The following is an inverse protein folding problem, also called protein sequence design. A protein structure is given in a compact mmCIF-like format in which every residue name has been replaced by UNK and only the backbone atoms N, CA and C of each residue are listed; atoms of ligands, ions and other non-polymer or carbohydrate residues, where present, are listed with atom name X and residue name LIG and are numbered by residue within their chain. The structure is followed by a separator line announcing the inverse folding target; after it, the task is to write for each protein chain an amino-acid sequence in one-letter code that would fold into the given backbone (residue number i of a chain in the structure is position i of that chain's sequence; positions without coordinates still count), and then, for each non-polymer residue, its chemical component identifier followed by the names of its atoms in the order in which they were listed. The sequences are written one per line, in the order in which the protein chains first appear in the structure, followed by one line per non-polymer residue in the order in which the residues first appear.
data_IF_566630471048
#
_entry.id   IF_566630471048
#
_cell.length_a   1.000
_cell.length_b   1.000
_cell.length_c   1.000
_cell.angle_alpha   90.00
_cell.angle_beta   90.00
_cell.angle_gamma   90.00
#
_symmetry.space_group_name_H-M   'P 1'
#
loop_
_entity.id
_entity.type
_entity.pdbx_description
1 polymer ?
#
# COMPACT_ATOMS: atom_id res chain seq x y z
N UNK A 1 1.39 -14.83 -12.06
CA UNK A 1 0.51 -14.88 -11.53
C UNK A 1 0.60 -15.46 -10.37
N UNK A 2 0.24 -14.55 -9.41
CA UNK A 2 0.69 -15.14 -7.98
C UNK A 2 -1.02 -15.44 -6.94
N UNK A 3 -0.57 -16.37 -6.45
CA UNK A 3 -2.55 -16.94 -5.43
C UNK A 3 -2.00 -15.96 -4.03
N UNK A 4 -3.23 -15.35 -4.15
CA UNK A 4 -3.40 -14.76 -2.17
C UNK A 4 -4.12 -15.87 -1.72
N UNK A 5 -4.06 -16.69 -0.31
CA UNK A 5 -4.98 -17.33 0.29
C UNK A 5 -6.03 -16.64 1.11
N UNK A 6 -6.78 -17.21 1.48
CA UNK A 6 -7.83 -16.95 1.82
C UNK A 6 -7.94 -16.69 3.39
N UNK A 7 -8.18 -15.99 3.85
CA UNK A 7 -7.99 -15.42 5.46
C UNK A 7 -8.96 -16.65 6.11
N UNK A 8 -8.41 -17.38 6.67
CA UNK A 8 -9.53 -18.19 7.72
C UNK A 8 -10.46 -17.92 8.28
N UNK A 9 -9.71 -17.47 9.27
CA UNK A 9 -10.88 -16.27 10.29
C UNK A 9 -10.39 -14.82 10.33
N UNK A 10 -11.44 -14.02 9.69
CA UNK A 10 -10.75 -12.58 9.49
C UNK A 10 -11.40 -11.92 10.71
N UNK A 11 -12.47 -12.25 11.82
CA UNK A 11 -12.53 -11.88 13.21
C UNK A 11 -11.33 -12.07 13.86
N UNK A 12 -10.36 -12.74 13.47
CA UNK A 12 -8.97 -13.34 14.07
C UNK A 12 -8.24 -12.26 13.84
N UNK A 13 -8.18 -11.69 12.85
CA UNK A 13 -6.66 -10.75 12.14
C UNK A 13 -7.77 -9.57 13.06
N UNK A 14 -6.14 -8.71 14.02
CA UNK A 14 -6.31 -7.26 14.30
C UNK A 14 -5.57 -6.57 13.56
N UNK A 15 -5.87 -5.74 13.06
CA UNK A 15 -5.33 -4.22 12.03
C UNK A 15 -4.51 -3.90 13.45
N UNK A 16 -3.13 -4.00 13.77
CA UNK A 16 -2.87 -3.12 14.59
C UNK A 16 -0.97 -3.00 14.64
N UNK A 17 -0.73 -3.26 13.38
CA UNK A 17 0.94 -3.34 12.86
C UNK A 17 1.28 -4.17 12.70
N UNK A 18 1.21 -5.50 13.37
CA UNK A 18 2.07 -6.77 13.98
C UNK A 18 1.71 -8.03 13.07
N UNK A 19 2.58 -8.97 12.97
CA UNK A 19 2.25 -10.05 12.41
C UNK A 19 1.90 -11.37 13.16
N UNK A 20 1.30 -11.05 13.96
CA UNK A 20 1.53 -12.36 14.92
C UNK A 20 -0.33 -12.89 15.11
N UNK A 21 -0.88 -12.30 14.29
CA UNK A 21 -1.95 -12.93 14.04
C UNK A 21 -1.91 -13.48 12.69
N UNK A 22 -0.47 -13.03 11.39
CA UNK A 22 -0.39 -13.52 10.41
C UNK A 22 0.75 -15.27 10.35
N UNK A 23 0.08 -15.82 11.15
CA UNK A 23 0.61 -17.28 11.77
C UNK A 23 -0.06 -18.35 10.91
N UNK A 24 -0.88 -18.25 10.36
CA UNK A 24 -1.73 -19.08 9.29
C UNK A 24 -1.48 -18.84 7.85
N UNK A 25 -0.56 -17.33 7.57
CA UNK A 25 -0.12 -17.71 5.97
C UNK A 25 1.40 -18.45 5.83
N UNK A 26 1.15 -18.83 4.69
CA UNK A 26 3.01 -19.58 4.11
C UNK A 26 3.43 -18.96 3.49
N UNK A 27 4.37 -19.18 3.93
CA UNK A 27 5.73 -17.88 3.79
C UNK A 27 5.98 -18.46 2.63
N UNK A 28 5.86 -19.48 1.85
CA UNK A 28 6.71 -19.43 0.36
C UNK A 28 5.01 -18.87 -0.57
N UNK A 29 3.93 -17.93 0.21
CA UNK A 29 3.69 -17.52 -1.11
C UNK A 29 3.96 -15.51 -0.64
N UNK A 30 4.86 -15.43 0.11
CA UNK A 30 5.49 -13.85 0.69
C UNK A 30 6.03 -13.47 -0.76
N UNK A 31 5.70 -11.79 -1.06
CA UNK A 31 6.61 -11.68 -1.52
C UNK A 31 7.72 -10.32 -1.03
N UNK A 32 8.96 -11.37 -1.53
CA UNK A 32 10.03 -10.23 -1.10
C UNK A 32 10.91 -9.58 -1.48
N UNK A 33 11.95 -9.10 -1.20
CA UNK A 33 12.64 -7.92 -2.18
C UNK A 33 13.43 -8.79 -3.30
N UNK A 34 13.59 -9.51 -3.20
CA UNK A 34 14.42 -10.57 -4.77
C UNK A 34 13.27 -10.97 -5.67
N UNK A 35 12.05 -10.38 -5.23
CA UNK A 35 11.18 -11.14 -6.40
C UNK A 35 10.87 -9.68 -7.08
N UNK A 36 11.24 -8.60 -6.70
CA UNK A 36 10.98 -7.28 -6.92
C UNK A 36 12.80 -6.84 -8.13
N UNK A 37 12.49 -5.72 -9.39
CA UNK A 37 13.54 -4.76 -9.59
C UNK A 37 13.20 -3.84 -9.65
N UNK A 38 14.50 -3.01 -9.28
CA UNK A 38 14.71 -1.64 -9.34
C UNK A 38 14.98 -1.17 -10.66
N UNK A 39 13.97 0.20 -10.77
CA UNK A 39 13.89 1.15 -11.73
C UNK A 39 14.52 2.59 -11.73
N UNK A 40 15.12 2.51 -10.14
CA UNK A 40 16.26 3.65 -9.92
C UNK A 40 17.38 3.72 -9.60
N UNK A 41 17.53 2.56 -8.95
CA UNK A 41 19.11 1.48 -9.41
C UNK A 41 19.18 0.28 -10.15
N UNK A 42 20.36 0.14 -10.68
CA UNK A 42 20.62 -1.50 -11.12
C UNK A 42 20.95 -2.53 -10.26
N UNK A 43 21.07 -1.83 -8.63
CA UNK A 43 21.05 -3.07 -7.00
C UNK A 43 20.56 -2.41 -6.11
N UNK A 44 19.89 -3.32 -5.40
CA UNK A 44 19.83 -2.85 -4.22
C UNK A 44 20.36 -4.00 -2.68
N UNK A 45 21.09 -3.31 -2.07
CA UNK A 45 21.27 -4.16 -1.16
C UNK A 45 20.72 -4.15 -0.07
N UNK A 46 20.79 -5.58 -0.02
CA UNK A 46 19.38 -5.90 1.40
C UNK A 46 19.11 -5.27 2.81
N UNK A 47 20.78 -4.69 3.00
CA UNK A 47 21.31 -4.27 4.03
C UNK A 47 20.95 -2.68 3.87
N UNK A 48 20.32 -1.83 2.78
CA UNK A 48 19.88 -0.83 2.36
C UNK A 48 18.48 -0.98 2.45
N UNK A 49 17.95 -1.69 2.24
CA UNK A 49 16.03 -1.87 2.09
C UNK A 49 15.66 -3.47 1.53
N UNK A 50 15.42 -3.55 2.95
CA UNK A 50 14.86 -4.91 2.64
C UNK A 50 13.61 -5.22 3.24
N UNK A 51 12.60 -5.87 2.73
CA UNK A 51 10.87 -6.13 2.45
C UNK A 51 10.54 -7.43 2.54
N UNK A 52 9.46 -7.62 3.14
CA UNK A 52 8.62 -8.73 2.92
C UNK A 52 6.90 -8.24 2.60
N UNK A 53 5.81 -8.68 2.04
CA UNK A 53 5.17 -8.67 1.51
C UNK A 53 3.89 -9.66 1.70
N UNK A 54 2.96 -9.36 2.66
CA UNK A 54 1.82 -10.79 2.53
C UNK A 54 0.75 -10.10 2.67
N UNK A 55 0.09 -10.82 1.59
CA UNK A 55 -1.58 -10.86 1.02
C UNK A 55 -2.50 -11.38 1.36
N UNK A 56 -3.55 -11.71 1.93
CA UNK A 56 -5.05 -12.30 1.70
C UNK A 56 -6.25 -11.36 1.57
N UNK A 57 -7.19 -12.27 1.47
CA UNK A 57 -8.40 -11.78 1.06
C UNK A 57 -9.87 -12.83 2.27
N UNK A 58 -10.58 -12.22 2.12
CA UNK A 58 -12.23 -12.65 2.81
C UNK A 58 -13.13 -12.60 1.74
N UNK A 59 -13.53 -13.60 1.72
CA UNK A 59 -15.37 -13.23 1.14
C UNK A 59 -16.42 -12.68 2.02
N UNK A 60 -17.70 -12.73 1.39
CA UNK A 60 -18.22 -11.87 1.88
C UNK A 60 -18.88 -13.08 2.83
N UNK A 61 -19.15 -12.04 4.50
CA UNK A 61 -20.14 -10.82 4.82
C UNK A 61 -18.49 -9.94 4.87
N UNK A 62 -17.69 -10.26 5.34
CA UNK A 62 -16.64 -9.47 5.42
C UNK A 62 -15.77 -8.63 4.15
N UNK A 63 -15.57 -9.86 2.66
CA UNK A 63 -15.22 -9.17 1.54
C UNK A 63 -14.55 -7.83 1.58
N UNK A 64 -13.35 -8.11 2.33
CA UNK A 64 -11.72 -7.21 2.16
C UNK A 64 -10.60 -8.19 2.07
N UNK A 65 -9.92 -7.51 1.30
CA UNK A 65 -8.48 -7.70 0.97
C UNK A 65 -7.25 -7.53 2.25
N UNK A 66 -6.49 -7.75 2.74
CA UNK A 66 -5.90 -7.23 3.74
C UNK A 66 -4.04 -7.77 3.34
N UNK A 67 -3.84 -7.01 4.25
CA UNK A 67 -2.37 -7.02 3.72
C UNK A 67 -1.38 -6.36 4.78
N UNK A 68 -0.27 -6.51 4.96
CA UNK A 68 0.92 -6.37 5.77
C UNK A 68 2.46 -6.08 5.26
N UNK A 69 2.82 -5.29 5.49
CA UNK A 69 4.11 -5.43 4.66
C UNK A 69 5.23 -4.60 6.17
N UNK A 70 6.67 -5.51 5.83
CA UNK A 70 7.23 -5.33 6.69
C UNK A 70 8.32 -4.58 5.98
N UNK A 71 9.20 -3.37 6.27
CA UNK A 71 10.42 -3.21 5.68
C UNK A 71 11.68 -3.12 6.54
N UNK A 72 12.81 -3.52 6.41
CA UNK A 72 13.67 -3.23 6.95
C UNK A 72 14.67 -2.17 6.11
N UNK A 73 15.19 -0.62 6.66
CA UNK A 73 15.44 0.21 6.00
C UNK A 73 16.59 0.92 6.31
N UNK A 74 17.79 1.25 6.17
CA UNK A 74 18.92 1.94 6.27
C UNK A 74 18.83 3.10 6.71
N UNK A 75 17.95 4.11 6.06
CA UNK A 75 17.50 6.13 6.29
C UNK A 75 16.01 5.63 6.73
N UNK A 76 15.12 5.89 7.46
CA UNK A 76 14.14 6.80 7.15
C UNK A 76 14.05 7.50 7.18
N UNK A 77 12.87 7.70 5.92
CA UNK A 77 12.84 9.33 5.52
C UNK A 77 11.02 9.29 4.96
N UNK A 78 10.70 10.45 5.28
CA UNK A 78 8.94 10.92 5.34
C UNK A 78 8.54 12.57 5.37
N UNK A 79 9.53 13.04 5.11
CA UNK A 79 9.55 15.06 5.23
C UNK A 79 8.98 15.70 3.94
N UNK A 80 8.47 14.85 2.91
CA UNK A 80 8.49 15.49 1.51
C UNK A 80 7.10 15.34 1.53
N UNK A 81 6.75 17.00 0.84
CA UNK A 81 4.87 17.64 0.37
C UNK A 81 4.47 16.43 -0.27
N UNK A 82 2.74 16.27 0.45
CA UNK A 82 2.20 15.51 -0.50
C UNK A 82 1.98 14.63 -1.90
N UNK A 83 2.28 16.12 -2.54
CA UNK A 83 2.69 15.90 -4.32
C UNK A 83 4.02 15.61 -4.40
N UNK A 84 4.93 15.41 -3.90
CA UNK A 84 6.41 14.62 -3.73
C UNK A 84 6.10 13.41 -2.78
N UNK A 85 5.40 12.68 -2.91
CA UNK A 85 5.34 11.76 -2.28
C UNK A 85 6.44 10.49 -2.49
N UNK A 86 6.95 10.36 -4.01
CA UNK A 86 7.94 9.54 -4.58
C UNK A 86 9.54 9.91 -3.99
N UNK A 87 9.68 11.07 -3.01
CA UNK A 87 10.94 11.46 -2.25
C UNK A 87 10.99 10.82 -0.88
N UNK A 88 9.70 10.24 -0.21
CA UNK A 88 9.90 9.66 0.75
C UNK A 88 9.78 7.77 0.79
N UNK A 89 10.07 7.35 1.89
CA UNK A 89 9.64 6.08 1.90
C UNK A 89 8.28 6.14 1.83
N UNK A 90 7.79 5.07 1.17
CA UNK A 90 6.41 4.29 0.55
C UNK A 90 6.31 3.16 0.31
N UNK A 91 5.02 3.02 0.41
CA UNK A 91 4.61 1.73 -0.17
C UNK A 91 3.33 2.25 -1.58
N UNK A 92 3.96 2.07 -2.78
CA UNK A 92 2.37 2.43 -3.53
C UNK A 92 1.85 1.29 -3.84
N UNK A 93 0.56 0.94 -3.79
CA UNK A 93 -0.02 0.14 -4.20
C UNK A 93 -1.46 0.30 -5.52
N UNK A 94 -1.08 -0.61 -6.76
CA UNK A 94 -2.20 -0.11 -7.25
C UNK A 94 -3.41 -1.56 -7.25
N UNK A 95 -5.01 -1.18 -7.65
CA UNK A 95 -5.45 -2.60 -7.44
C UNK A 95 -6.46 -2.54 -8.87
N UNK A 96 -6.58 -3.27 -9.68
CA UNK A 96 -7.38 -3.30 -10.83
C UNK A 96 -8.78 -4.95 -10.35
N UNK A 97 -9.62 -4.36 -9.77
CA UNK A 97 -10.61 -5.29 -9.21
C UNK A 97 -11.12 -6.00 -10.03
N UNK A 98 -11.92 -5.76 -11.08
CA UNK A 98 -12.46 -6.59 -12.51
C UNK A 98 -11.32 -7.56 -13.03
N UNK A 99 -10.22 -6.85 -13.11
CA UNK A 99 -9.09 -7.40 -14.31
C UNK A 99 -9.71 -7.08 -15.64
N UNK A 100 -10.35 -6.04 -15.60
CA UNK A 100 -10.58 -5.36 -16.76
C UNK A 100 -10.00 -4.62 -17.69
N UNK A 101 -9.07 -4.23 -16.78
CA UNK A 101 -8.10 -3.74 -17.47
C UNK A 101 -7.90 -2.12 -17.62
N UNK A 102 -6.96 -0.86 -18.84
CA UNK A 102 -7.40 0.29 -19.27
C UNK A 102 -6.24 0.81 -18.56
N UNK A 103 -6.08 2.08 -18.14
CA UNK A 103 -4.99 2.98 -17.72
C UNK A 103 -5.54 3.15 -15.96
N UNK A 104 -4.70 3.03 -15.18
CA UNK A 104 -4.55 3.86 -13.68
C UNK A 104 -4.19 4.69 -12.93
N UNK A 105 -3.69 5.46 -14.13
CA UNK A 105 -2.67 6.68 -13.45
C UNK A 105 -3.25 7.60 -12.54
N UNK A 106 -4.74 7.87 -12.58
CA UNK A 106 -5.33 8.61 -12.46
C UNK A 106 -5.34 9.94 -12.68
N UNK A 107 -5.20 10.22 -13.94
CA UNK A 107 -4.85 11.30 -14.80
C UNK A 107 -6.13 12.06 -15.21
N UNK A 108 -7.54 11.19 -14.82
CA UNK A 108 -9.00 11.51 -15.54
C UNK A 108 -9.67 10.30 -14.80
N UNK A 109 -10.92 11.16 -14.93
CA UNK A 109 -12.41 10.43 -13.91
C UNK A 109 -12.38 8.80 -14.50
N UNK A 110 -12.25 8.55 -15.94
CA UNK A 110 -12.20 7.43 -16.47
C UNK A 110 -10.99 6.19 -15.71
N UNK A 111 -9.71 7.10 -15.78
CA UNK A 111 -8.53 6.17 -15.45
C UNK A 111 -8.85 5.89 -13.53
N UNK A 112 -9.78 6.77 -13.11
CA UNK A 112 -9.90 6.24 -11.60
C UNK A 112 -11.12 4.94 -11.62
N UNK A 113 -11.71 5.51 -12.46
CA UNK A 113 -12.81 4.10 -12.17
C UNK A 113 -12.52 2.52 -12.64
N UNK A 114 -10.99 2.65 -13.46
CA UNK A 114 -10.56 1.58 -13.64
C UNK A 114 -10.00 0.75 -12.46
N UNK A 115 -9.13 1.68 -11.61
CA UNK A 115 -8.61 1.08 -10.48
C UNK A 115 -8.16 1.94 -9.40
N UNK A 116 -7.68 1.14 -8.40
CA UNK A 116 -7.65 1.94 -7.19
C UNK A 116 -5.88 2.24 -7.02
N UNK A 117 -5.14 3.81 -6.82
CA UNK A 117 -4.22 3.55 -6.86
C UNK A 117 -3.45 4.22 -5.14
N UNK A 118 -2.76 3.79 -4.44
CA UNK A 118 -2.70 4.14 -2.99
C UNK A 118 -1.32 4.50 -3.14
N UNK A 119 -0.75 5.07 -1.82
CA UNK A 119 0.69 5.84 -1.43
C UNK A 119 0.47 5.68 0.19
N UNK A 120 0.78 4.25 1.24
CA UNK A 120 0.82 4.27 2.31
C UNK A 120 2.31 4.81 2.79
N UNK A 121 1.98 5.56 3.90
CA UNK A 121 3.12 6.18 4.72
C UNK A 121 3.04 6.18 6.33
N UNK A 122 4.23 6.36 7.07
CA UNK A 122 4.28 6.30 7.95
C UNK A 122 3.36 7.49 8.56
N UNK A 123 3.96 8.48 8.34
CA UNK A 123 3.70 9.74 9.02
C UNK A 123 2.81 10.60 8.03
N UNK A 124 2.11 11.66 8.13
CA UNK A 124 1.46 12.67 6.70
C UNK A 124 2.59 13.36 6.20
N UNK A 125 2.64 14.36 5.38
CA UNK A 125 3.71 14.59 4.88
C UNK A 125 3.56 16.16 5.25
N UNK A 126 4.87 17.03 5.67
CA UNK A 126 5.07 18.05 6.56
C UNK A 126 4.02 19.39 5.95
N UNK A 127 3.33 19.62 7.42
CA UNK A 127 2.62 20.57 7.19
C UNK A 127 1.07 20.40 7.50
N UNK A 128 0.74 18.71 6.79
CA UNK A 128 -0.41 18.43 6.79
C UNK A 128 -0.57 17.80 8.35
N UNK A 129 -1.72 17.88 8.57
CA UNK A 129 -2.90 17.13 10.00
C UNK A 129 -3.36 16.19 9.01
N UNK A 130 -2.78 14.92 10.14
CA UNK A 130 -3.53 13.70 10.13
C UNK A 130 -5.00 13.86 10.29
N UNK A 131 -5.95 13.22 9.18
CA UNK A 131 -7.40 13.27 9.63
C UNK A 131 -7.12 12.53 10.54
N UNK A 132 -8.35 12.57 11.54
CA UNK A 132 -8.89 11.54 12.62
C UNK A 132 -8.99 9.64 11.98
N UNK A 133 -8.43 8.94 12.09
CA UNK A 133 -8.18 7.34 11.63
C UNK A 133 -7.09 7.46 10.61
N UNK A 134 -6.41 8.43 9.71
CA UNK A 134 -5.16 8.18 8.76
C UNK A 134 -4.10 7.91 9.82
N UNK A 135 -3.58 6.84 10.23
CA UNK A 135 -2.49 6.55 10.75
C UNK A 135 -2.49 4.99 10.50
N UNK A 136 -1.84 4.23 9.04
CA UNK A 136 -0.60 4.94 8.37
C UNK A 136 -1.50 5.96 7.76
N UNK A 137 -0.89 7.10 7.14
CA UNK A 137 -1.14 8.00 5.77
C UNK A 137 -1.21 7.14 4.79
N UNK A 138 -2.79 6.67 4.46
CA UNK A 138 -3.08 6.63 3.02
C UNK A 138 -3.62 8.01 2.18
N UNK A 139 -3.00 7.74 1.31
CA UNK A 139 -2.80 8.95 -0.30
C UNK A 139 -3.80 8.03 -1.62
N UNK A 140 -4.62 8.51 -1.97
CA UNK A 140 -4.76 8.29 -3.13
C UNK A 140 -3.95 9.30 -4.13
N UNK A 141 -3.44 8.64 -5.15
CA UNK A 141 -3.37 9.43 -5.82
C UNK A 141 -4.08 9.65 -7.49
N UNK A 142 -4.45 11.13 -7.29
CA UNK A 142 -5.43 11.79 -8.15
C UNK A 142 -4.61 12.96 -8.43
N UNK A 143 -3.83 12.96 -9.72
CA UNK A 143 -3.11 13.88 -10.20
C UNK A 143 -3.87 15.44 -10.10
N UNK A 144 -5.00 15.27 -10.56
CA UNK A 144 -6.17 16.45 -11.18
C UNK A 144 -7.16 16.71 -9.84
N UNK A 145 -7.68 15.76 -8.84
CA UNK A 145 -8.33 15.45 -8.32
C UNK A 145 -8.45 16.06 -6.31
N UNK A 146 -8.74 16.80 -6.12
CA UNK A 146 -7.87 17.12 -4.35
C UNK A 146 -8.40 15.54 -3.69
N UNK A 147 -7.54 15.09 -3.19
CA UNK A 147 -7.03 14.15 -2.23
C UNK A 147 -8.96 13.82 -0.72
N UNK A 148 -9.40 15.55 -0.91
CA UNK A 148 -10.41 14.95 0.11
C UNK A 148 -11.90 14.77 -0.27
N UNK A 149 -11.63 14.61 -1.77
CA UNK A 149 -12.78 13.92 -2.52
C UNK A 149 -13.01 12.39 -2.46
N UNK A 150 -11.81 11.50 -2.15
CA UNK A 150 -11.82 10.14 -1.59
C UNK A 150 -11.70 10.26 -0.31
N UNK A 151 -11.98 11.17 0.30
CA UNK A 151 -12.10 10.54 1.83
C UNK A 151 -12.99 9.40 2.41
N UNK A 152 -13.76 9.29 1.61
CA UNK A 152 -15.01 8.30 1.96
C UNK A 152 -14.43 7.14 1.80
N UNK A 153 -13.78 6.84 1.01
CA UNK A 153 -12.67 5.53 0.92
C UNK A 153 -11.67 4.83 1.92
N UNK A 154 -11.00 6.02 2.88
CA UNK A 154 -10.24 5.55 3.60
C UNK A 154 -11.28 5.50 5.22
N UNK A 155 -12.22 5.58 5.28
CA UNK A 155 -13.36 5.30 6.38
C UNK A 155 -13.56 4.33 7.34
N UNK A 156 -13.94 4.44 8.00
CA UNK A 156 -13.65 2.61 9.26
C UNK A 156 -14.79 1.83 7.98
N UNK A 157 -14.32 0.72 8.03
CA UNK A 157 -15.71 -0.51 7.33
C UNK A 157 -15.04 -0.38 5.62
N UNK A 158 -14.00 0.67 5.37
CA UNK A 158 -13.45 0.69 3.75
C UNK A 158 -12.20 0.57 3.69
N UNK A 159 -11.60 1.35 4.79
CA UNK A 159 -10.33 0.88 5.29
C UNK A 159 -9.81 0.58 6.56
N UNK A 160 -8.78 -0.25 7.13
CA UNK A 160 -8.19 0.00 8.25
C UNK A 160 -6.98 -0.33 8.03
N UNK A 161 -6.54 0.61 9.06
CA UNK A 161 -4.73 0.54 8.55
C UNK A 161 -4.00 0.84 10.34
N UNK A 162 -3.01 0.40 10.17
CA UNK A 162 -1.92 0.18 11.53
C UNK A 162 -0.41 0.28 10.86
N UNK A 163 0.09 0.92 11.95
CA UNK A 163 1.77 0.66 11.51
C UNK A 163 2.42 0.54 12.75
N UNK A 164 3.90 -0.28 12.51
CA UNK A 164 4.81 0.36 13.57
C UNK A 164 6.09 0.78 13.62
N UNK A 165 6.95 1.24 14.14
CA UNK A 165 8.64 1.70 14.22
C UNK A 165 9.41 1.35 14.68
N UNK A 166 10.23 0.57 14.47
CA UNK A 166 11.53 0.32 15.87
C UNK A 166 12.64 0.84 14.81
N UNK A 167 13.57 1.57 16.17
CA UNK A 167 13.41 1.57 17.61
C UNK A 167 11.99 2.77 17.45
N UNK A 168 11.24 2.30 18.94
CA UNK A 168 10.01 3.42 19.08
C UNK A 168 10.35 4.52 18.86
N UNK A 169 9.22 6.24 18.50
CA UNK A 169 10.11 7.14 18.23
C UNK A 169 11.19 7.46 17.20
N UNK A 170 11.20 6.48 16.08
CA UNK A 170 12.16 7.19 15.01
C UNK A 170 11.49 8.42 14.68
N UNK A 171 12.41 9.03 13.91
CA UNK A 171 12.07 10.34 13.60
C UNK A 171 12.89 10.70 11.87
N UNK A 172 12.09 11.06 11.27
CA UNK A 172 13.18 11.52 10.14
C UNK A 172 14.40 11.60 10.09
N UNK A 173 15.17 10.88 8.57
CA UNK A 173 16.44 10.56 8.92
C UNK A 173 17.12 9.61 9.94
N UNK A 174 16.24 8.84 10.79
CA UNK A 174 16.87 8.05 11.95
C UNK A 174 17.29 6.66 11.12
N UNK A 175 18.74 5.96 11.54
CA UNK A 175 19.22 5.39 10.58
C UNK A 175 18.70 3.83 11.31
N UNK A 176 19.07 2.76 10.42
CA UNK A 176 18.53 1.63 10.85
C UNK A 176 16.79 1.29 11.40
N UNK A 177 16.35 1.05 10.29
CA UNK A 177 15.05 1.24 11.09
C UNK A 177 14.30 -0.07 10.59
N UNK A 178 13.19 -0.29 11.47
CA UNK A 178 11.84 -1.46 11.11
C UNK A 178 10.71 -0.79 10.81
N UNK A 179 10.05 -0.81 9.75
CA UNK A 179 8.79 -0.18 10.03
C UNK A 179 7.98 -1.55 8.79
N UNK A 180 6.57 -1.12 10.05
CA UNK A 180 5.25 -1.71 9.35
C UNK A 180 3.93 -1.29 8.80
N UNK A 181 3.46 -2.14 7.70
CA UNK A 181 2.04 -1.60 7.52
C UNK A 181 0.88 -2.25 7.68
N UNK A 182 0.31 -2.38 8.55
CA UNK A 182 -1.08 -3.55 8.07
C UNK A 182 -2.54 -2.70 7.72
N UNK A 183 -3.22 -4.09 6.76
CA UNK A 183 -4.17 -3.15 6.32
C UNK A 183 -5.38 -3.95 6.46
N UNK A 184 -6.61 -3.52 5.94
CA UNK A 184 -7.45 -4.25 5.68
C UNK A 184 -8.31 -3.53 4.54
N UNK A 185 -8.49 -3.49 3.32
CA UNK A 185 -9.82 -2.87 2.65
C UNK A 185 -10.90 -3.20 1.32
N UNK A 186 -11.42 -2.62 1.61
CA UNK A 186 -12.73 -3.03 0.30
C UNK A 186 -11.89 -2.72 -1.16
N UNK A 187 -12.22 -3.61 -2.00
CA UNK A 187 -11.64 -3.35 -3.35
C UNK A 187 -13.25 -2.90 -4.19
N UNK A 188 -12.83 -2.09 -5.06
CA UNK A 188 -13.78 -1.44 -6.04
C UNK A 188 -13.79 -2.11 -7.69
N UNK A 189 -14.29 -2.50 -7.76
CA UNK A 189 -14.70 -2.82 -9.66
C UNK A 189 -14.91 -1.30 -10.23
N UNK A 190 -15.58 -0.33 -9.87
CA UNK A 190 -15.37 1.18 -10.32
C UNK A 190 -15.45 1.96 -8.73
N UNK A 191 -14.35 2.98 -9.22
CA UNK A 191 -14.18 3.75 -7.75
C UNK A 191 -14.39 5.02 -8.44
N UNK A 192 -15.47 5.42 -8.10
CA UNK A 192 -16.09 6.97 -8.15
C UNK A 192 -15.57 7.77 -6.87
N UNK A 193 -16.14 9.16 -7.70
CA UNK A 193 -15.95 10.17 -6.12
C UNK A 193 -16.65 10.10 -4.85
N UNK A 194 -17.48 9.76 -4.95
CA UNK A 194 -18.59 8.98 -3.85
C UNK A 194 -18.72 7.67 -4.07
N UNK A 195 -19.21 7.16 -2.93
CA UNK A 195 -19.59 6.00 -2.33
C UNK A 195 -20.61 5.22 -3.20
N UNK A 196 -21.76 5.82 -3.51
CA UNK A 196 -23.18 6.07 -4.29
C UNK A 196 -22.57 5.90 -6.21
N UNK A 197 -21.63 6.42 -6.21
CA UNK A 197 -21.01 6.12 -7.78
C UNK A 197 -20.05 4.82 -7.62
N UNK A 198 -19.73 4.04 -6.59
CA UNK A 198 -18.67 3.23 -6.11
C UNK A 198 -19.37 1.65 -6.62
N UNK A 199 -18.53 1.15 -7.45
CA UNK A 199 -19.31 -0.39 -7.43
C UNK A 199 -17.92 -1.33 -6.31
N UNK A 200 -18.58 -1.64 -5.46
CA UNK A 200 -17.69 -2.79 -4.37
C UNK A 200 -17.77 -4.01 -5.60
N UNK A 201 -16.24 -4.35 -5.46
CA UNK A 201 -16.26 -5.85 -6.17
C UNK A 201 -16.14 -6.98 -4.47
N UNK A 202 -16.57 -8.47 -5.20
CA UNK A 202 -16.93 -9.12 -4.29
C UNK A 202 -15.84 -9.94 -4.70
N UNK A 203 -15.12 -10.67 -3.58
CA UNK A 203 -13.96 -11.35 -3.66
C UNK A 203 -14.55 -12.90 -3.29
N UNK A 204 -14.37 -13.51 -4.31
CA UNK A 204 -14.69 -14.90 -3.99
C UNK A 204 -13.20 -15.53 -4.59
N UNK A 205 -13.20 -17.47 -4.57
CA UNK A 205 -12.45 -17.99 -4.92
C UNK A 205 -12.55 -18.61 -6.59
N UNK A 206 -11.11 -18.27 -6.73
CA UNK A 206 -10.94 -18.48 -8.18
C UNK A 206 -10.96 -16.80 -8.83
N UNK A 207 -11.21 -15.77 -8.46
CA UNK A 207 -11.22 -14.40 -8.75
C UNK A 207 -9.60 -14.04 -9.27
N UNK A 208 -9.70 -13.15 -10.31
CA UNK A 208 -8.49 -13.07 -11.34
C UNK A 208 -8.21 -11.18 -10.81
N UNK A 209 -7.40 -10.59 -10.05
CA UNK A 209 -7.58 -9.11 -9.69
C UNK A 209 -6.00 -8.72 -10.16
N UNK A 210 -6.11 -7.68 -10.35
CA UNK A 210 -4.37 -7.18 -10.41
C UNK A 210 -4.02 -5.99 -9.44
N UNK A 211 -3.31 -6.77 -8.45
CA UNK A 211 -2.32 -5.63 -7.44
C UNK A 211 -0.97 -5.88 -7.75
N UNK A 212 -0.83 -4.43 -8.13
CA UNK A 212 0.87 -3.86 -8.33
C UNK A 212 1.20 -3.35 -7.10
N UNK A 213 2.59 -3.45 -6.37
CA UNK A 213 3.27 -3.29 -5.25
C UNK A 213 4.50 -2.65 -5.70
N UNK A 214 4.31 -1.52 -5.03
CA UNK A 214 6.01 -0.54 -6.09
C UNK A 214 6.51 -0.01 -4.46
N UNK A 215 7.21 -0.23 -3.73
CA UNK A 215 7.96 0.03 -2.15
C UNK A 215 9.20 0.82 -3.16
N UNK A 216 8.98 2.38 -2.41
CA UNK A 216 10.17 3.32 -2.75
C UNK A 216 10.84 3.60 -1.36
N UNK A 217 12.21 3.76 -1.56
CA UNK A 217 12.81 4.09 -0.53
C UNK A 217 13.67 6.01 -0.69
N UNK A 218 14.18 6.45 0.02
CA UNK A 218 14.76 7.83 0.27
C UNK A 218 15.43 7.78 1.25
N UNK A 219 16.60 8.11 1.34
CA UNK A 219 17.67 8.43 2.61
C UNK A 219 17.83 9.92 2.47
N UNK A 220 17.94 10.99 1.14
CA UNK A 220 18.74 11.90 1.50
C UNK A 220 17.81 13.07 1.56
N UNK A 221 17.71 14.17 2.73
CA UNK A 221 16.86 15.30 2.64
C UNK A 221 16.59 15.86 1.16
N UNK A 222 15.78 16.47 0.68
CA UNK A 222 15.58 17.05 -0.77
C UNK A 222 15.77 16.21 -2.00
N UNK A 223 15.84 14.94 -2.01
CA UNK A 223 16.61 13.91 -2.47
C UNK A 223 15.21 13.25 -3.22
N UNK A 224 15.57 12.89 -4.21
CA UNK A 224 14.45 11.84 -4.72
C UNK A 224 14.59 10.28 -4.19
N UNK A 225 13.37 9.46 -4.44
CA UNK A 225 13.61 8.14 -4.55
C UNK A 225 15.42 7.58 -4.81
N UNK A 226 15.81 6.87 -3.85
CA UNK A 226 16.97 6.20 -4.22
C UNK A 226 16.52 4.61 -4.79
N UNK A 227 15.44 3.58 -4.34
CA UNK A 227 15.07 2.70 -4.78
C UNK A 227 13.52 2.75 -5.42
N UNK A 228 13.28 2.13 -6.46
CA UNK A 228 11.52 2.17 -6.70
C UNK A 228 11.63 0.70 -7.31
N UNK A 229 11.07 -0.31 -6.73
CA UNK A 229 11.04 -1.37 -6.90
C UNK A 229 9.23 -2.14 -7.35
N UNK A 230 9.58 -2.81 -8.21
CA UNK A 230 8.37 -3.04 -8.76
C UNK A 230 8.51 -5.05 -9.37
N UNK A 231 7.32 -5.18 -9.18
CA UNK A 231 7.09 -6.73 -9.21
C UNK A 231 6.82 -7.52 -10.46
N UNK A 232 6.78 -6.43 -11.69
CA UNK A 232 6.83 -6.86 -13.07
C UNK A 232 7.46 -6.16 -13.93
N UNK A 233 7.74 -6.14 -14.95
CA UNK A 233 8.74 -5.33 -15.73
C UNK A 233 8.07 -3.81 -16.06
N UNK A 234 6.80 -3.92 -15.37
CA UNK A 234 6.04 -2.65 -15.57
C UNK A 234 5.94 -1.91 -17.29
N UNK A 235 5.86 -2.96 -18.19
CA UNK A 235 5.56 -2.74 -19.47
C UNK A 235 3.63 -2.88 -19.39
N UNK A 236 3.13 -1.59 -18.93
CA UNK A 236 2.03 -1.15 -18.57
C UNK A 236 2.06 0.13 -19.30
#
# INVERSE_FOLDING_TARGET
TVFYPQVPDPAAITIDGNDDDWGWYDPALALNQPDFFDRASDFVELSDYDFTILNGWSAAPDNKWYGFARFVDDTLKYDSPVKEWWKDDCLQITVDADHLGGPILGQNLEEIANGQRWHIRIFPPAGESLLPNQTPFFYSQLEFIDSEELLWAVQPGHLDAAWTVLPAGAENLTVGVTYTYEWSMALWDIWGLTEDESVRHNLAADDVIHLGFRPIDADAPGGGRKHSMYINDGSQ
#
